data_IF_269058281134
#
_entry.id   IF_269058281134
#
_cell.length_a   1.000
_cell.length_b   1.000
_cell.length_c   1.000
_cell.angle_alpha   90.00
_cell.angle_beta   90.00
_cell.angle_gamma   90.00
#
_symmetry.space_group_name_H-M   'P 1'
#
loop_
_entity.id
_entity.type
_entity.pdbx_description
1 polymer ?
#
# COMPACT_ATOMS: atom_id res chain seq x y z
N UNK A 1 18.45 -57.23 23.63
CA UNK A 1 18.96 -58.29 23.51
C UNK A 1 17.65 -58.50 22.24
N UNK A 2 18.31 -58.32 20.69
CA UNK A 2 17.35 -59.17 19.87
C UNK A 2 16.67 -58.29 18.46
N UNK A 3 17.26 -58.30 17.41
CA UNK A 3 16.41 -57.54 16.11
C UNK A 3 15.20 -58.24 15.53
N UNK A 4 14.37 -57.76 14.49
CA UNK A 4 13.32 -58.28 14.30
C UNK A 4 12.82 -59.35 13.39
N UNK A 5 11.90 -59.96 12.66
CA UNK A 5 11.76 -60.17 11.66
C UNK A 5 10.31 -59.92 11.46
N UNK A 6 9.70 -59.78 10.28
CA UNK A 6 9.82 -59.36 8.53
C UNK A 6 8.94 -59.15 8.47
N UNK A 7 8.97 -58.13 7.38
CA UNK A 7 8.22 -57.02 6.10
C UNK A 7 6.99 -58.51 5.14
N UNK A 8 6.09 -58.42 5.01
CA UNK A 8 5.48 -59.18 3.51
C UNK A 8 4.84 -57.76 3.14
N UNK A 9 5.28 -57.83 1.81
CA UNK A 9 5.02 -56.93 0.46
C UNK A 9 3.80 -55.23 0.55
N UNK A 10 4.31 -54.38 -0.23
CA UNK A 10 4.81 -54.09 -1.61
C UNK A 10 3.44 -53.66 -2.53
N UNK A 11 3.58 -52.44 -2.55
CA UNK A 11 2.43 -51.48 -3.81
C UNK A 11 3.03 -50.71 -4.05
N UNK A 12 3.94 -50.64 -4.60
CA UNK A 12 4.68 -49.56 -6.09
C UNK A 12 3.32 -48.90 -6.58
N UNK A 13 3.48 -47.08 -6.92
CA UNK A 13 3.04 -46.87 -8.01
C UNK A 13 4.02 -45.60 -7.81
N UNK A 14 5.45 -45.34 -8.46
CA UNK A 14 5.96 -44.61 -9.30
C UNK A 14 4.79 -43.58 -10.40
N UNK A 15 5.27 -42.74 -10.29
CA UNK A 15 5.44 -41.52 -11.34
C UNK A 15 5.71 -40.51 -11.75
N UNK A 16 6.94 -40.32 -12.25
CA UNK A 16 7.92 -39.49 -12.57
C UNK A 16 8.33 -38.18 -11.70
N UNK A 17 9.55 -38.17 -11.48
CA UNK A 17 10.96 -37.67 -11.19
C UNK A 17 10.75 -36.70 -9.86
N UNK A 18 11.12 -37.62 -8.61
CA UNK A 18 11.64 -37.10 -7.55
C UNK A 18 12.08 -38.01 -6.92
N UNK A 19 14.03 -37.71 -6.19
CA UNK A 19 14.45 -38.62 -5.85
C UNK A 19 14.62 -38.49 -3.83
N UNK A 20 14.26 -39.23 -3.79
CA UNK A 20 14.42 -39.46 -2.10
C UNK A 20 15.62 -39.35 -1.44
N UNK A 21 15.52 -38.34 -0.10
CA UNK A 21 16.93 -37.61 0.34
C UNK A 21 16.95 -37.90 1.92
N UNK A 22 15.60 -38.03 2.58
CA UNK A 22 16.07 -38.65 3.92
C UNK A 22 14.66 -38.23 4.79
N UNK A 23 14.80 -39.05 6.24
CA UNK A 23 13.82 -38.56 7.21
C UNK A 23 14.23 -37.70 7.88
N UNK A 24 13.52 -36.82 8.85
CA UNK A 24 13.34 -36.02 10.06
C UNK A 24 12.19 -35.88 10.72
N UNK A 25 12.18 -35.19 11.84
CA UNK A 25 11.22 -35.30 12.85
C UNK A 25 11.29 -33.70 13.51
N UNK A 26 10.38 -33.04 13.41
CA UNK A 26 10.37 -31.68 13.83
C UNK A 26 8.83 -31.81 15.08
N UNK A 27 8.58 -31.47 16.22
CA UNK A 27 7.89 -31.65 17.33
C UNK A 27 6.46 -32.64 17.16
N UNK A 28 6.79 -34.39 17.10
CA UNK A 28 6.30 -35.09 16.76
C UNK A 28 5.57 -35.55 16.10
N UNK A 29 5.61 -35.01 14.30
CA UNK A 29 5.04 -35.44 13.22
C UNK A 29 6.28 -35.62 11.96
N UNK A 30 6.02 -36.50 11.39
CA UNK A 30 7.00 -36.92 10.22
C UNK A 30 6.62 -36.56 9.09
N UNK A 31 7.71 -36.25 8.31
CA UNK A 31 7.92 -35.17 7.37
C UNK A 31 9.06 -35.87 6.23
N UNK A 32 8.38 -36.25 5.07
CA UNK A 32 8.82 -36.45 3.58
C UNK A 32 9.35 -34.91 3.17
N UNK A 33 10.45 -35.40 2.93
CA UNK A 33 11.77 -34.34 2.22
C UNK A 33 12.51 -34.80 0.31
N UNK A 34 11.94 -34.03 -0.31
CA UNK A 34 12.03 -34.10 -1.68
C UNK A 34 13.06 -32.82 -1.99
N UNK A 35 13.60 -32.46 -2.78
CA UNK A 35 14.40 -31.97 -3.64
C UNK A 35 13.90 -32.09 -4.65
N UNK A 36 13.38 -30.75 -5.55
CA UNK A 36 13.70 -30.60 -7.16
C UNK A 36 14.98 -29.58 -7.37
N UNK A 37 15.83 -29.74 -8.61
CA UNK A 37 16.90 -29.11 -8.43
C UNK A 37 17.04 -27.77 -8.33
N UNK A 38 18.03 -27.13 -6.99
CA UNK A 38 18.76 -25.43 -7.36
C UNK A 38 17.58 -25.20 -6.19
N UNK A 39 17.71 -25.30 -4.70
CA UNK A 39 16.95 -24.10 -3.88
C UNK A 39 16.38 -25.05 -2.65
N UNK A 40 16.57 -24.49 -1.72
CA UNK A 40 16.14 -25.01 -0.53
C UNK A 40 14.32 -24.04 -0.26
N UNK A 41 13.18 -24.77 -0.68
CA UNK A 41 12.31 -23.56 0.23
C UNK A 41 11.78 -24.39 1.61
N UNK A 42 11.87 -23.14 2.82
CA UNK A 42 10.97 -23.17 4.02
C UNK A 42 9.78 -22.64 3.93
N UNK A 43 8.64 -23.47 4.55
CA UNK A 43 7.33 -22.65 4.45
C UNK A 43 6.72 -23.27 5.96
N UNK A 44 5.94 -22.28 6.36
CA UNK A 44 5.39 -22.48 7.54
C UNK A 44 3.96 -21.92 7.47
N UNK A 45 3.15 -23.17 7.47
CA UNK A 45 1.91 -23.47 7.56
C UNK A 45 1.77 -23.72 9.23
N UNK A 46 0.62 -22.88 10.01
CA UNK A 46 0.12 -23.28 11.54
C UNK A 46 -0.95 -23.18 10.49
N UNK A 47 -1.77 -24.76 11.38
CA UNK A 47 -3.20 -25.35 10.91
C UNK A 47 -3.53 -25.36 12.34
N UNK A 48 -5.10 -24.02 12.72
CA UNK A 48 -5.86 -24.79 13.89
C UNK A 48 -6.99 -25.26 13.28
N UNK A 49 -7.57 -26.68 14.08
CA UNK A 49 -8.40 -27.39 13.70
C UNK A 49 -9.71 -26.29 14.16
N UNK A 50 -10.75 -26.61 13.32
CA UNK A 50 -11.90 -26.07 13.42
C UNK A 50 -12.88 -27.33 13.17
N UNK A 51 -14.30 -27.57 13.87
CA UNK A 51 -14.73 -28.58 14.26
C UNK A 51 -15.61 -29.18 12.49
N UNK A 52 -15.94 -30.37 12.36
CA UNK A 52 -16.16 -31.22 11.50
C UNK A 52 -17.19 -30.56 10.73
N UNK A 53 -17.18 -29.96 9.35
CA UNK A 53 -18.32 -29.42 8.83
C UNK A 53 -17.36 -28.37 7.67
N UNK A 54 -16.34 -27.78 7.27
CA UNK A 54 -16.38 -26.42 6.80
C UNK A 54 -15.25 -26.71 5.85
N UNK A 55 -15.49 -27.03 4.36
CA UNK A 55 -14.70 -26.45 3.88
C UNK A 55 -13.82 -25.37 3.45
N UNK A 56 -12.58 -25.72 3.18
CA UNK A 56 -11.32 -24.69 3.09
C UNK A 56 -11.03 -24.17 1.85
N UNK A 57 -11.22 -23.05 1.54
CA UNK A 57 -10.60 -22.32 0.22
C UNK A 57 -9.31 -22.05 1.13
N UNK A 58 -8.51 -22.42 0.02
CA UNK A 58 -7.04 -22.26 0.01
C UNK A 58 -6.47 -21.72 -1.13
N UNK A 59 -6.41 -20.28 -1.82
CA UNK A 59 -5.77 -19.52 -3.19
C UNK A 59 -4.34 -19.54 -2.76
N UNK A 60 -3.61 -20.28 -3.10
CA UNK A 60 -2.35 -19.89 -3.21
C UNK A 60 -1.40 -19.56 -5.03
N UNK A 61 -0.89 -18.47 -5.18
CA UNK A 61 -0.25 -18.00 -6.45
C UNK A 61 1.62 -18.43 -6.23
N UNK A 62 1.74 -18.82 -6.99
CA UNK A 62 3.48 -18.69 -6.78
C UNK A 62 3.88 -17.92 -7.95
N UNK A 63 4.89 -17.49 -8.01
CA UNK A 63 5.74 -16.44 -7.94
C UNK A 63 7.22 -17.35 -8.84
N UNK A 64 6.60 -17.50 -10.11
CA UNK A 64 8.29 -18.21 -10.57
C UNK A 64 9.66 -17.15 -11.03
N UNK A 65 10.76 -17.85 -10.37
CA UNK A 65 11.88 -16.51 -10.73
C UNK A 65 12.81 -16.88 -11.95
N UNK A 66 12.76 -16.73 -13.08
CA UNK A 66 13.85 -16.64 -13.80
C UNK A 66 14.93 -16.35 -13.70
N UNK A 67 15.81 -16.95 -13.16
CA UNK A 67 17.45 -16.93 -12.99
C UNK A 67 18.38 -16.75 -14.86
N UNK A 68 19.02 -16.06 -14.78
CA UNK A 68 19.37 -16.13 -16.22
C UNK A 68 20.60 -16.94 -16.05
N UNK A 69 21.07 -18.18 -17.20
CA UNK A 69 22.08 -18.30 -17.88
C UNK A 69 21.73 -19.38 -18.98
N UNK A 70 21.65 -18.46 -20.22
CA UNK A 70 22.17 -18.69 -21.24
C UNK A 70 23.50 -18.66 -22.13
N UNK A 71 24.16 -19.86 -21.92
CA UNK A 71 25.23 -19.89 -22.51
C UNK A 71 25.34 -20.48 -23.80
N UNK A 72 25.08 -20.75 -25.36
CA UNK A 72 25.78 -21.75 -26.04
C UNK A 72 24.50 -21.79 -27.01
N UNK A 73 24.32 -20.94 -28.30
CA UNK A 73 23.26 -21.30 -29.20
C UNK A 73 23.28 -19.97 -29.99
N UNK A 74 23.94 -20.12 -31.23
CA UNK A 74 23.48 -19.16 -32.23
C UNK A 74 24.03 -20.32 -33.78
N UNK A 75 23.64 -19.94 -34.92
CA UNK A 75 22.59 -18.95 -35.42
C UNK A 75 21.55 -19.53 -36.35
N UNK A 76 20.01 -19.14 -36.03
CA UNK A 76 19.76 -18.62 -37.84
C UNK A 76 18.65 -18.22 -37.37
N UNK A 77 18.06 -16.92 -37.73
CA UNK A 77 17.66 -15.81 -38.78
C UNK A 77 16.25 -15.32 -37.59
N UNK A 78 15.51 -14.35 -37.55
CA UNK A 78 14.47 -13.48 -37.08
C UNK A 78 14.00 -13.41 -36.14
N UNK A 79 15.18 -12.52 -34.89
CA UNK A 79 14.23 -11.54 -33.97
C UNK A 79 14.41 -10.11 -33.91
N UNK A 80 14.74 -9.51 -34.73
CA UNK A 80 15.04 -8.27 -34.30
C UNK A 80 13.81 -7.79 -35.13
N UNK A 81 12.52 -7.41 -33.94
CA UNK A 81 11.42 -6.27 -33.76
C UNK A 81 10.27 -5.91 -32.69
N UNK A 82 10.72 -7.18 -31.55
CA UNK A 82 9.83 -6.82 -30.55
C UNK A 82 10.87 -6.81 -29.11
N UNK A 83 11.14 -5.54 -28.95
CA UNK A 83 11.46 -5.05 -27.75
C UNK A 83 10.85 -3.45 -27.88
N UNK A 84 9.79 -3.39 -27.78
CA UNK A 84 8.95 -2.40 -27.08
C UNK A 84 7.55 -2.80 -26.04
N UNK A 85 7.81 -1.75 -24.91
CA UNK A 85 6.37 -2.28 -24.18
C UNK A 85 6.66 -3.30 -22.81
N UNK A 86 7.84 -3.20 -22.11
CA UNK A 86 7.77 -3.14 -20.77
C UNK A 86 7.19 -2.44 -20.08
N UNK A 87 5.65 -2.76 -20.64
CA UNK A 87 4.74 -2.01 -18.84
C UNK A 87 4.95 -2.15 -17.59
N UNK A 88 5.60 -1.23 -17.03
CA UNK A 88 5.53 -1.22 -15.52
C UNK A 88 4.20 -1.41 -15.47
N UNK A 89 3.62 -2.48 -14.53
CA UNK A 89 2.43 -2.77 -13.82
C UNK A 89 2.16 -1.30 -13.14
N UNK A 90 1.39 -0.31 -13.66
CA UNK A 90 1.01 0.71 -12.70
C UNK A 90 0.09 -0.14 -11.78
N UNK A 91 0.47 0.00 -10.15
CA UNK A 91 -0.31 -0.12 -9.48
C UNK A 91 -1.87 0.63 -9.70
N UNK A 92 -2.92 -0.41 -9.33
CA UNK A 92 -4.40 0.08 -9.65
C UNK A 92 -4.27 1.76 -8.86
N UNK A 93 -4.47 2.82 -9.00
CA UNK A 93 -4.36 4.03 -8.86
C UNK A 93 -5.95 3.89 -7.70
N UNK A 94 -6.72 3.42 -7.97
CA UNK A 94 -8.04 3.01 -7.35
C UNK A 94 -7.82 1.68 -6.47
N UNK A 95 -7.28 1.76 -5.32
CA UNK A 95 -7.01 -0.22 -5.00
C UNK A 95 -8.50 -0.86 -4.61
N UNK A 96 -8.63 -1.53 -5.87
CA UNK A 96 -9.30 -3.21 -6.15
C UNK A 96 -8.88 -3.80 -5.05
N UNK A 97 -10.21 -3.76 -3.52
CA UNK A 97 -9.73 -4.71 -2.59
C UNK A 97 -10.02 -3.73 -1.14
N UNK A 98 -10.48 -2.76 -1.13
CA UNK A 98 -10.84 -1.90 -0.06
C UNK A 98 -11.71 -2.28 0.54
N UNK A 99 -12.50 -3.13 2.00
CA UNK A 99 -13.42 -3.53 2.04
C UNK A 99 -14.41 -2.54 2.08
N UNK A 100 -15.62 -3.02 1.95
CA UNK A 100 -16.64 -1.88 2.26
C UNK A 100 -16.92 -2.12 3.96
N UNK A 101 -15.97 -1.68 4.82
CA UNK A 101 -16.08 -1.38 6.32
C UNK A 101 -16.95 -0.32 6.89
N UNK A 102 -17.46 -0.59 7.72
CA UNK A 102 -18.40 0.25 8.38
C UNK A 102 -18.30 1.56 8.23
N UNK A 103 -16.89 1.62 8.61
CA UNK A 103 -15.62 3.03 8.78
C UNK A 103 -15.56 3.68 7.62
N UNK A 104 -15.53 3.03 6.76
CA UNK A 104 -15.43 3.84 4.76
C UNK A 104 -16.66 4.05 5.05
N UNK A 105 -17.72 2.83 4.98
CA UNK A 105 -19.04 3.66 4.47
C UNK A 105 -19.31 4.81 5.53
N UNK A 106 -19.36 4.84 7.20
CA UNK A 106 -19.98 6.22 7.59
C UNK A 106 -19.45 7.71 7.54
N UNK A 107 -17.97 7.07 6.96
CA UNK A 107 -16.86 8.48 6.71
C UNK A 107 -17.75 8.70 5.60
N UNK A 108 -17.62 7.86 4.49
CA UNK A 108 -18.59 8.47 2.98
C UNK A 108 -19.70 9.20 3.69
N UNK A 109 -20.51 8.83 4.20
CA UNK A 109 -21.99 9.74 4.72
C UNK A 109 -21.80 10.64 5.04
N UNK A 110 -20.79 11.01 6.43
CA UNK A 110 -20.18 12.14 6.83
C UNK A 110 -19.57 13.44 6.06
N UNK A 111 -19.19 12.48 5.05
CA UNK A 111 -18.60 13.48 3.74
C UNK A 111 -19.57 14.24 3.20
N UNK A 112 -20.43 13.64 2.75
CA UNK A 112 -21.42 13.45 2.02
C UNK A 112 -22.57 15.29 2.50
N UNK A 113 -22.61 14.71 3.94
CA UNK A 113 -23.84 15.42 4.50
C UNK A 113 -22.36 16.72 5.43
N UNK A 114 -21.37 16.79 5.70
CA UNK A 114 -20.74 18.12 6.06
C UNK A 114 -19.73 18.40 5.12
N UNK A 115 -19.38 18.23 4.46
CA UNK A 115 -18.21 18.48 3.86
C UNK A 115 -18.68 19.30 2.11
N UNK A 116 -19.58 18.80 1.79
CA UNK A 116 -19.82 19.38 0.47
C UNK A 116 -20.79 20.43 0.42
N UNK A 117 -20.45 21.70 0.57
CA UNK A 117 -21.69 23.26 0.81
C UNK A 117 -21.63 23.22 -0.61
N UNK A 118 -23.49 23.06 -1.10
CA UNK A 118 -23.97 23.25 -1.75
C UNK A 118 -24.39 24.76 -2.09
N UNK A 119 -24.55 25.69 -3.38
CA UNK A 119 -24.23 26.83 -3.41
C UNK A 119 -23.36 27.60 -4.78
N UNK A 120 -24.35 28.44 -4.92
CA UNK A 120 -23.55 29.13 -6.00
C UNK A 120 -22.13 29.57 -4.94
N UNK A 121 -20.86 29.24 -5.75
CA UNK A 121 -20.21 29.73 -5.26
C UNK A 121 -18.59 30.27 -6.27
N UNK A 122 -17.80 31.16 -6.03
CA UNK A 122 -16.63 32.17 -7.31
C UNK A 122 -15.49 31.43 -6.85
N UNK A 123 -15.33 30.23 -7.28
CA UNK A 123 -14.08 29.63 -7.00
C UNK A 123 -12.63 30.72 -7.53
N UNK A 124 -11.31 30.36 -6.79
CA UNK A 124 -10.28 31.47 -6.71
C UNK A 124 -10.16 31.36 -8.14
N UNK A 125 -10.52 30.91 -9.20
CA UNK A 125 -10.76 30.73 -10.68
C UNK A 125 -11.16 31.99 -11.08
N UNK A 126 -12.13 32.86 -10.73
CA UNK A 126 -13.47 33.56 -11.09
C UNK A 126 -14.33 32.80 -11.44
N UNK A 127 -14.34 31.50 -11.77
CA UNK A 127 -15.56 30.68 -12.22
C UNK A 127 -16.68 30.39 -11.31
N UNK A 128 -17.77 30.52 -11.61
CA UNK A 128 -19.32 29.73 -10.59
C UNK A 128 -18.88 28.04 -11.00
N UNK A 129 -19.12 27.80 -9.44
CA UNK A 129 -19.43 26.27 -9.22
C UNK A 129 -20.91 26.32 -8.29
N UNK A 130 -20.88 25.09 -8.94
CA UNK A 130 -22.58 24.75 -7.61
C UNK A 130 -22.39 24.36 -6.70
N UNK A 131 -20.95 24.16 -5.99
CA UNK A 131 -20.45 23.49 -5.12
C UNK A 131 -19.03 23.80 -4.49
N UNK A 132 -19.04 23.45 -3.40
CA UNK A 132 -17.33 23.67 -2.60
C UNK A 132 -17.42 22.43 -1.61
N UNK A 133 -16.42 22.17 -1.83
CA UNK A 133 -15.39 21.11 -0.74
C UNK A 133 -15.17 21.84 0.02
N UNK A 134 -15.05 21.16 1.43
CA UNK A 134 -14.16 21.92 2.16
C UNK A 134 -13.71 20.24 3.36
N UNK A 135 -12.98 19.85 2.99
CA UNK A 135 -12.61 18.24 3.86
C UNK A 135 -11.83 18.74 5.30
N UNK A 136 -11.62 19.95 5.53
CA UNK A 136 -11.50 20.41 7.20
C UNK A 136 -12.62 20.16 7.98
N UNK A 137 -13.76 20.03 7.46
CA UNK A 137 -15.16 19.78 8.29
C UNK A 137 -15.06 18.61 8.69
N UNK A 138 -14.29 17.61 7.89
CA UNK A 138 -13.92 16.30 8.03
C UNK A 138 -13.23 15.90 8.78
N UNK A 139 -11.77 15.90 8.84
CA UNK A 139 -10.42 16.12 9.06
C UNK A 139 -10.43 16.44 10.49
N UNK A 140 -10.85 17.67 11.31
CA UNK A 140 -11.19 18.32 12.30
C UNK A 140 -12.80 18.01 12.70
N UNK A 141 -13.56 16.98 12.44
CA UNK A 141 -15.18 16.58 12.84
C UNK A 141 -14.68 15.41 13.82
N UNK A 142 -15.19 15.52 15.39
CA UNK A 142 -15.26 14.72 16.12
C UNK A 142 -15.22 13.34 15.82
N UNK A 143 -16.19 12.94 15.06
CA UNK A 143 -16.43 11.53 14.51
C UNK A 143 -15.55 10.91 13.70
N UNK A 144 -15.72 12.07 12.35
CA UNK A 144 -15.21 11.62 11.33
C UNK A 144 -13.74 11.37 11.41
N UNK A 145 -12.79 12.36 11.91
CA UNK A 145 -11.41 12.28 12.58
C UNK A 145 -10.90 11.02 12.68
N UNK A 146 -11.56 10.18 13.55
CA UNK A 146 -11.15 8.58 13.56
C UNK A 146 -11.64 7.56 12.69
N UNK A 147 -12.29 7.48 11.78
CA UNK A 147 -12.65 7.54 10.78
C UNK A 147 -12.03 7.47 9.42
N UNK A 148 -11.02 8.91 9.21
CA UNK A 148 -10.09 9.02 8.52
C UNK A 148 -9.03 8.46 8.64
N UNK A 149 -8.34 8.35 9.77
CA UNK A 149 -6.93 8.00 10.08
C UNK A 149 -7.29 5.93 9.84
N UNK A 150 -8.19 5.56 10.59
CA UNK A 150 -8.95 4.21 10.23
C UNK A 150 -8.61 3.72 8.62
N UNK A 151 -9.68 4.47 7.77
CA UNK A 151 -9.70 4.45 6.62
C UNK A 151 -8.23 4.38 5.35
N UNK A 152 -7.32 5.60 5.71
CA UNK A 152 -6.36 6.23 5.01
C UNK A 152 -5.57 4.77 5.40
N UNK A 153 -5.17 4.49 6.58
CA UNK A 153 -4.32 3.43 7.17
C UNK A 153 -4.53 2.06 6.48
N UNK A 154 -6.18 1.53 6.40
CA UNK A 154 -6.06 0.66 5.49
C UNK A 154 -6.45 1.05 3.93
N UNK A 155 -6.30 1.72 3.88
CA UNK A 155 -5.54 1.79 2.32
C UNK A 155 -3.93 1.88 1.94
N UNK A 156 -3.70 2.45 3.22
CA UNK A 156 -2.19 2.04 3.02
C UNK A 156 -1.82 0.53 3.15
N UNK A 157 -2.35 -0.13 3.78
CA UNK A 157 -1.71 -1.79 4.07
C UNK A 157 -2.25 -2.29 3.02
N UNK A 158 -3.52 -2.14 2.62
CA UNK A 158 -4.06 -3.05 0.91
C UNK A 158 -2.87 -2.13 -0.39
N UNK A 159 -2.27 -1.25 0.06
CA UNK A 159 -1.15 -0.69 -1.34
C UNK A 159 0.23 -1.26 -0.84
N UNK A 160 0.38 -2.07 0.43
CA UNK A 160 1.13 -2.98 0.56
C UNK A 160 2.57 -2.44 0.96
N UNK A 161 2.24 -0.98 1.11
CA UNK A 161 3.37 0.28 1.74
C UNK A 161 4.45 -0.17 2.83
N UNK A 162 5.28 0.03 3.07
CA UNK A 162 6.19 -0.16 4.02
C UNK A 162 6.57 1.14 4.41
N UNK A 163 6.30 2.15 5.45
CA UNK A 163 6.56 3.59 6.13
C UNK A 163 6.27 3.79 7.35
N UNK A 164 7.04 4.45 8.45
CA UNK A 164 7.34 5.03 9.43
C UNK A 164 6.93 6.41 9.54
N UNK A 165 6.49 7.16 8.56
CA UNK A 165 6.50 8.54 8.71
C UNK A 165 5.27 8.96 7.75
N UNK A 166 3.72 9.38 8.30
CA UNK A 166 2.95 10.29 7.40
C UNK A 166 2.28 11.89 7.71
N UNK A 167 2.49 12.62 7.32
CA UNK A 167 2.56 13.97 6.78
C UNK A 167 2.69 14.84 5.22
N UNK A 168 2.68 16.13 4.94
CA UNK A 168 2.49 16.85 4.18
C UNK A 168 2.23 18.03 4.15
N UNK A 169 2.22 18.59 3.35
CA UNK A 169 2.35 20.49 3.19
C UNK A 169 0.80 21.07 4.09
N UNK A 170 1.16 21.89 5.15
CA UNK A 170 0.13 22.67 5.83
C UNK A 170 -0.73 23.28 5.44
N UNK A 171 -2.25 23.60 5.59
CA UNK A 171 -2.64 22.93 7.01
C UNK A 171 -3.52 21.53 6.44
N UNK A 172 -4.11 21.45 5.29
CA UNK A 172 -4.96 20.46 5.02
C UNK A 172 -4.58 18.57 4.89
N UNK A 173 -3.33 18.60 4.97
CA UNK A 173 -2.57 17.47 5.29
C UNK A 173 -2.17 17.01 7.04
N UNK A 174 -2.76 18.33 8.23
CA UNK A 174 -2.20 17.97 9.00
C UNK A 174 -2.99 17.15 9.86
N UNK A 175 -4.35 17.73 9.87
CA UNK A 175 -5.37 16.51 10.37
C UNK A 175 -5.71 14.98 10.28
N UNK A 176 -5.05 15.05 8.65
CA UNK A 176 -5.08 13.74 7.93
C UNK A 176 -3.88 12.71 8.92
N UNK A 177 -2.34 13.22 9.13
CA UNK A 177 -1.57 13.04 9.85
C UNK A 177 -2.01 12.50 10.82
N UNK A 178 -2.13 13.37 12.08
CA UNK A 178 -2.34 12.95 13.40
C UNK A 178 -3.75 12.11 13.34
N UNK A 179 -4.82 11.85 12.70
CA UNK A 179 -6.07 10.78 12.51
C UNK A 179 -4.81 9.45 12.34
N UNK A 180 -4.55 9.00 11.44
CA UNK A 180 -3.38 7.68 10.57
C UNK A 180 -2.30 7.85 11.80
N UNK A 181 -1.87 8.57 12.53
CA UNK A 181 -0.70 8.06 13.86
C UNK A 181 -1.77 7.90 14.87
N UNK A 182 -2.54 8.67 15.54
CA UNK A 182 -3.55 7.66 16.51
C UNK A 182 -3.68 6.23 15.92
N UNK A 183 -4.56 6.46 14.94
CA UNK A 183 -5.11 5.26 14.22
C UNK A 183 -4.32 4.02 14.54
N UNK A 184 -2.75 4.06 13.80
CA UNK A 184 -1.81 3.55 13.85
C UNK A 184 -1.30 2.80 15.20
N UNK A 185 -1.10 3.89 16.57
CA UNK A 185 -0.99 3.57 17.63
C UNK A 185 -2.30 2.78 18.19
N UNK A 186 -3.28 2.76 18.13
CA UNK A 186 -3.81 2.15 18.36
C UNK A 186 -4.29 0.37 18.14
N UNK A 187 -3.61 0.39 16.84
CA UNK A 187 -3.44 -0.84 15.80
C UNK A 187 -1.61 -1.54 16.08
N UNK A 188 -1.45 -0.77 17.39
CA UNK A 188 0.32 -0.78 18.11
C UNK A 188 1.25 -0.93 16.86
N UNK A 189 0.91 -0.37 15.96
CA UNK A 189 2.16 0.50 14.82
C UNK A 189 2.71 1.85 15.49
N UNK A 190 4.06 1.55 15.29
CA UNK A 190 4.86 2.94 15.31
C UNK A 190 4.69 3.57 14.12
N UNK A 191 3.80 4.64 14.03
CA UNK A 191 4.16 5.58 12.90
C UNK A 191 3.75 6.94 13.33
N UNK A 192 5.01 7.88 13.39
CA UNK A 192 4.83 9.36 13.80
C UNK A 192 4.47 9.90 12.27
N UNK A 193 3.81 11.31 12.85
CA UNK A 193 3.31 12.40 12.20
C UNK A 193 4.41 13.02 11.73
N UNK A 194 4.57 14.22 10.60
CA UNK A 194 4.73 15.41 10.25
C UNK A 194 4.27 16.25 10.26
N UNK A 195 4.85 17.65 10.21
CA UNK A 195 3.91 18.68 8.93
C UNK A 195 5.49 19.37 8.14
N UNK A 196 5.22 19.74 7.08
CA UNK A 196 5.90 20.79 5.90
C UNK A 196 5.11 21.74 5.90
N UNK A 197 5.80 23.03 6.54
CA UNK A 197 5.49 24.34 6.26
C UNK A 197 5.52 24.96 4.55
N UNK A 198 5.01 25.79 4.44
CA UNK A 198 4.22 26.52 3.18
C UNK A 198 5.71 27.01 2.52
N UNK A 199 6.73 27.78 3.39
CA UNK A 199 8.16 28.21 3.79
C UNK A 199 9.09 27.69 4.68
N UNK A 200 10.20 28.06 4.44
CA UNK A 200 11.00 27.73 5.60
C UNK A 200 11.33 29.02 6.40
N UNK A 201 11.83 28.82 7.59
CA UNK A 201 11.92 29.67 8.47
C UNK A 201 13.11 30.33 7.92
N UNK A 202 13.15 31.90 8.43
CA UNK A 202 13.98 32.99 8.16
C UNK A 202 15.17 32.67 9.11
N UNK A 203 14.55 31.99 10.15
CA UNK A 203 15.78 32.07 11.33
C UNK A 203 15.46 30.89 11.81
N UNK A 204 16.82 29.90 12.61
CA UNK A 204 16.77 29.05 12.96
C UNK A 204 17.52 27.94 12.32
N UNK A 205 17.20 26.50 12.73
CA UNK A 205 17.68 25.40 11.74
C UNK A 205 17.20 25.54 10.47
N UNK A 206 16.17 26.73 10.22
CA UNK A 206 15.85 26.62 8.38
C UNK A 206 14.81 25.29 7.97
N UNK A 207 14.36 24.60 8.94
CA UNK A 207 13.91 23.05 8.56
C UNK A 207 12.57 23.46 7.93
N UNK A 208 12.12 22.66 6.88
CA UNK A 208 10.76 23.06 6.34
C UNK A 208 9.69 22.34 6.95
N UNK A 209 10.60 20.79 7.90
CA UNK A 209 9.59 19.81 7.94
C UNK A 209 9.83 19.62 9.26
N UNK A 210 8.54 19.55 10.06
CA UNK A 210 8.39 19.62 11.80
C UNK A 210 8.18 18.24 12.24
N UNK A 211 8.23 17.98 13.39
CA UNK A 211 7.79 16.36 13.76
C UNK A 211 9.20 15.84 13.96
N UNK A 212 8.73 14.05 14.65
CA UNK A 212 10.12 13.60 14.89
C UNK A 212 10.63 13.37 13.36
N UNK A 213 12.22 13.18 13.53
CA UNK A 213 13.53 12.75 12.23
C UNK A 213 12.57 12.08 11.24
N UNK A 214 13.13 12.46 9.88
CA UNK A 214 12.09 11.58 8.68
C UNK A 214 13.32 11.31 7.39
N UNK A 215 15.06 11.96 8.45
CA UNK A 215 16.05 11.43 7.21
C UNK A 215 16.20 9.44 7.16
N UNK A 216 16.64 9.44 6.06
CA UNK A 216 16.58 7.65 6.05
C UNK A 216 15.46 6.92 6.01
N UNK A 217 14.06 7.46 6.40
CA UNK A 217 12.62 6.64 6.61
C UNK A 217 11.85 6.77 5.49
N UNK A 218 11.45 5.95 4.92
CA UNK A 218 10.30 5.88 4.29
C UNK A 218 8.93 6.29 5.13
N UNK A 219 8.14 7.46 3.71
CA UNK A 219 7.23 8.88 3.63
C UNK A 219 6.28 8.50 3.56
N UNK A 220 4.74 8.66 3.65
CA UNK A 220 3.91 8.78 3.01
C UNK A 220 3.30 10.93 3.16
N UNK A 221 3.50 11.23 1.96
CA UNK A 221 3.62 12.54 1.54
C UNK A 221 1.41 12.42 2.04
N UNK A 222 0.79 13.26 2.30
CA UNK A 222 -0.59 13.75 2.38
C UNK A 222 -1.00 14.34 1.84
N UNK A 223 -2.80 14.36 1.46
CA UNK A 223 -3.53 15.97 1.36
C UNK A 223 -4.76 15.28 1.69
N UNK A 224 -5.68 16.09 2.22
CA UNK A 224 -6.95 15.75 2.28
C UNK A 224 -7.65 15.85 1.10
N UNK A 225 -7.42 16.85 -0.24
CA UNK A 225 -7.56 16.77 -1.38
C UNK A 225 -6.76 17.63 -2.39
N UNK A 226 -6.69 16.99 -3.57
CA UNK A 226 -5.83 17.80 -4.34
C UNK A 226 -6.63 18.74 -5.82
N UNK A 227 -5.93 19.60 -5.73
CA UNK A 227 -6.69 20.47 -7.54
C UNK A 227 -5.59 20.79 -8.34
N UNK A 228 -4.87 21.16 -8.06
CA UNK A 228 -3.41 21.27 -9.37
C UNK A 228 -2.27 20.13 -8.60
N UNK A 229 -2.24 19.68 -7.58
CA UNK A 229 -1.17 18.54 -7.17
C UNK A 229 0.28 19.51 -6.45
N UNK A 230 0.21 20.58 -6.43
CA UNK A 230 1.54 21.81 -6.37
C UNK A 230 1.87 21.55 -4.67
N UNK A 231 0.32 21.33 -3.66
CA UNK A 231 0.93 21.28 -2.70
C UNK A 231 1.80 20.24 -2.19
N UNK A 232 0.98 18.88 -2.49
CA UNK A 232 1.65 17.75 -2.76
C UNK A 232 3.22 17.56 -2.84
N UNK A 233 3.47 18.35 -4.37
CA UNK A 233 4.97 17.97 -4.98
C UNK A 233 5.84 19.44 -4.13
N UNK A 234 5.35 20.17 -3.74
CA UNK A 234 6.20 20.65 -2.61
C UNK A 234 6.09 20.17 -1.18
N UNK A 235 5.50 19.35 -0.64
CA UNK A 235 5.66 18.33 0.28
C UNK A 235 6.51 17.48 -0.02
N UNK A 236 6.26 16.71 -1.24
CA UNK A 236 7.65 16.00 -1.33
C UNK A 236 8.92 16.25 -1.33
N UNK A 237 9.01 17.65 -2.03
CA UNK A 237 10.38 18.32 -2.44
C UNK A 237 10.89 18.72 -1.21
N UNK A 238 10.21 19.15 0.16
CA UNK A 238 10.56 19.67 1.69
C UNK A 238 11.11 18.13 2.37
N UNK A 239 10.35 16.78 2.37
CA UNK A 239 10.20 15.83 2.33
C UNK A 239 11.90 14.74 2.24
N UNK A 240 11.73 15.01 0.93
CA UNK A 240 13.01 14.56 -0.15
C UNK A 240 14.87 15.72 0.63
N UNK A 241 14.54 17.20 0.97
CA UNK A 241 15.40 17.85 1.51
C UNK A 241 15.88 17.42 2.67
N UNK A 242 14.77 16.91 3.59
CA UNK A 242 15.02 16.44 4.91
C UNK A 242 15.41 15.06 4.90
N UNK A 243 16.11 14.55 4.16
CA UNK A 243 16.44 13.04 3.70
C UNK A 243 14.96 12.02 3.89
N UNK A 244 14.26 12.30 3.45
CA UNK A 244 13.23 11.23 3.93
C UNK A 244 13.03 10.77 2.04
N UNK A 245 12.50 9.36 2.17
CA UNK A 245 12.26 8.73 1.10
C UNK A 245 10.76 8.27 0.87
N UNK A 246 10.49 9.60 -0.11
CA UNK A 246 8.43 9.49 -0.39
C UNK A 246 8.26 7.98 -0.87
N UNK A 247 7.49 7.38 -0.49
CA UNK A 247 7.35 6.21 -1.28
C UNK A 247 5.81 5.97 -1.57
N UNK A 248 4.91 7.23 -1.73
CA UNK A 248 3.60 7.53 -1.83
C UNK A 248 3.11 8.90 -1.70
N UNK A 249 1.91 9.49 -2.67
CA UNK A 249 1.37 10.56 -2.42
C UNK A 249 -0.22 9.88 -2.11
N UNK A 250 -0.78 10.11 -0.48
CA UNK A 250 -2.06 9.47 -0.41
C UNK A 250 -3.43 10.54 -0.09
N UNK A 251 -3.95 10.22 -0.44
CA UNK A 251 -5.20 11.67 -0.60
C UNK A 251 -6.59 11.35 -0.11
N UNK A 252 -6.73 11.81 0.65
CA UNK A 252 -8.65 11.37 1.38
C UNK A 252 -9.73 11.57 0.12
N UNK A 253 -9.63 12.61 -0.55
CA UNK A 253 -10.71 12.58 -1.82
C UNK A 253 -9.66 13.26 -3.14
N UNK A 254 -10.01 12.49 -4.00
CA UNK A 254 -9.32 12.79 -5.17
C UNK A 254 -10.77 13.33 -6.02
N UNK A 255 -10.72 14.61 -6.84
CA UNK A 255 -11.53 15.12 -7.20
C UNK A 255 -11.87 15.59 -8.72
N UNK A 256 -10.46 14.67 -9.37
CA UNK A 256 -10.08 14.21 -11.26
C UNK A 256 -9.90 15.63 -11.80
N UNK A 257 -8.68 15.72 -11.44
CA UNK A 257 -8.58 17.37 -11.78
C UNK A 257 -7.05 17.41 -12.54
N UNK A 258 -6.80 16.14 -13.03
CA UNK A 258 -5.50 15.79 -13.25
C UNK A 258 -4.56 16.00 -12.26
N UNK A 259 -4.70 16.23 -11.45
CA UNK A 259 -3.23 16.08 -9.92
C UNK A 259 -2.58 14.99 -9.81
N UNK A 260 -3.37 13.73 -10.10
CA UNK A 260 -2.61 12.15 -10.31
C UNK A 260 -1.63 12.26 -11.16
N UNK A 261 -1.88 12.31 -12.71
CA UNK A 261 -0.98 12.55 -13.64
C UNK A 261 -0.01 12.91 -13.07
N UNK A 262 -0.11 14.68 -13.04
CA UNK A 262 0.84 15.59 -12.71
C UNK A 262 1.61 15.00 -11.78
N UNK A 263 1.49 14.54 -10.48
CA UNK A 263 2.29 14.13 -8.91
C UNK A 263 2.96 12.87 -9.64
N UNK A 264 2.55 12.02 -10.55
CA UNK A 264 3.02 10.42 -10.63
C UNK A 264 3.75 10.96 -11.98
N UNK A 265 3.93 12.08 -12.41
CA UNK A 265 4.92 12.27 -13.48
C UNK A 265 6.25 13.18 -13.05
N UNK A 266 5.96 14.31 -12.23
CA UNK A 266 6.80 15.26 -11.98
C UNK A 266 7.60 14.43 -10.66
N UNK A 267 7.20 13.85 -9.83
CA UNK A 267 7.37 13.17 -8.36
C UNK A 267 7.69 11.88 -8.39
N UNK A 268 7.33 10.79 -9.74
CA UNK A 268 7.72 9.40 -9.89
C UNK A 268 7.71 9.10 -8.48
N UNK A 269 6.50 8.55 -7.51
CA UNK A 269 5.68 8.12 -6.34
C UNK A 269 4.37 7.64 -7.31
N UNK A 270 3.54 6.49 -6.76
CA UNK A 270 2.23 6.41 -7.18
C UNK A 270 1.45 7.70 -5.81
N UNK A 271 0.34 7.56 -6.78
CA UNK A 271 -1.00 8.61 -5.69
C UNK A 271 -1.80 7.48 -5.80
N UNK A 272 -2.07 7.39 -4.23
CA UNK A 272 -3.47 7.00 -3.50
C UNK A 272 -4.77 7.50 -3.44
N UNK A 273 -5.54 7.27 -3.58
CA UNK A 273 -6.87 7.87 -2.88
C UNK A 273 -7.69 7.20 -2.35
N UNK A 274 -9.02 7.59 -1.41
CA UNK A 274 -9.59 6.90 -0.87
C UNK A 274 -10.87 6.80 -1.62
N UNK A 275 -11.68 8.38 -2.03
CA UNK A 275 -12.85 8.50 -2.95
C UNK A 275 -12.29 9.24 -4.09
N UNK A 276 -13.01 8.70 -5.11
CA UNK A 276 -12.91 9.35 -5.97
C UNK A 276 -14.37 10.58 -6.14
N UNK A 277 -14.69 11.00 -7.13
CA UNK A 277 -15.03 12.11 -7.47
C UNK A 277 -16.80 11.59 -7.88
N UNK A 278 -16.51 10.63 -8.15
CA UNK A 278 -17.91 9.67 -8.86
C UNK A 278 -18.60 8.94 -7.56
N UNK A 279 -17.97 8.67 -6.62
CA UNK A 279 -18.36 7.76 -5.36
C UNK A 279 -19.23 8.56 -4.57
N UNK A 280 -18.89 10.25 -4.37
CA UNK A 280 -19.29 10.78 -3.60
C UNK A 280 -20.54 12.13 -4.19
N UNK A 281 -20.71 11.57 -5.26
CA UNK A 281 -22.07 12.26 -6.51
C UNK A 281 -21.81 13.41 -6.70
N UNK A 282 -20.57 13.81 -7.13
CA UNK A 282 -19.79 15.09 -7.26
C UNK A 282 -19.78 15.19 -9.04
#
# INVERSE_FOLDING_TARGET
MGDPPRLHQLGQVLTHAGRFIGRGEIGGQRIDQGAFGGGVLFEHVQYLPLAPGHAMFIESRCEVLVNQRINQFQPETQWASRVHGISLNRMPTRIEGMSKTSARERLKELIQELAIVRGKVTLSSGKEADYYIDLRRITLHHEASGLVGQVMLEMLDVAKLEFSNVGGLTMGADPVGTAIMHSARAAHRNIDAFVVRKAQKSYGMGRQVEGPSIEGKNVVVLEDTSTTGGSALTAVEGVRKAGGNVVAVAVLVDRDTGAKERIEAEAEVPYLFVYGKDELGL
#
